data_IF_149153160279
#
_entry.id   IF_149153160279
#
_cell.length_a   1.000
_cell.length_b   1.000
_cell.length_c   1.000
_cell.angle_alpha   90.00
_cell.angle_beta   90.00
_cell.angle_gamma   90.00
#
_symmetry.space_group_name_H-M   'P 1'
#
loop_
_entity.id
_entity.type
_entity.pdbx_description
1 polymer ?
#
# COMPACT_ATOMS: atom_id res chain seq x y z
N UNK A 1 10.15 0.37 -7.67
CA UNK A 1 8.89 0.32 -6.84
C UNK A 1 8.36 1.35 -6.67
N UNK A 2 6.93 1.57 -7.01
CA UNK A 2 6.27 2.42 -6.72
C UNK A 2 5.22 2.13 -5.29
N UNK A 3 4.79 2.54 -4.74
CA UNK A 3 3.35 2.59 -3.35
C UNK A 3 2.75 3.51 -3.66
N UNK A 4 1.33 3.29 -3.68
CA UNK A 4 0.44 4.12 -3.94
C UNK A 4 -0.94 3.85 -3.45
N UNK A 5 -2.22 4.60 -2.70
CA UNK A 5 -2.96 4.26 -2.66
C UNK A 5 -3.48 3.15 -3.74
N UNK A 6 -4.52 2.05 -3.26
CA UNK A 6 -5.64 1.54 -4.11
C UNK A 6 -6.78 2.75 -5.03
N UNK A 7 -6.94 2.46 -6.49
CA UNK A 7 -7.93 3.42 -6.95
C UNK A 7 -9.33 3.14 -6.73
N UNK A 8 -10.06 3.77 -7.25
CA UNK A 8 -11.54 4.19 -6.50
C UNK A 8 -12.41 2.39 -6.67
N UNK A 9 -11.94 1.51 -7.87
CA UNK A 9 -13.02 0.50 -8.34
C UNK A 9 -12.46 -0.45 -7.22
N UNK A 10 -11.01 -0.36 -6.12
CA UNK A 10 -10.46 -1.25 -5.74
C UNK A 10 -11.00 -0.99 -3.89
N UNK A 11 -11.19 0.02 -3.67
CA UNK A 11 -11.62 0.64 -2.41
C UNK A 11 -13.29 0.66 -2.68
N UNK A 12 -14.12 -0.11 -1.19
CA UNK A 12 -15.20 0.37 -0.58
C UNK A 12 -15.37 1.19 -0.24
N UNK A 13 -16.21 2.21 -0.17
CA UNK A 13 -16.90 3.17 -0.02
C UNK A 13 -15.98 4.05 1.37
N UNK A 14 -15.43 4.83 1.82
CA UNK A 14 -15.22 5.83 2.71
C UNK A 14 -13.85 6.20 2.75
N UNK A 15 -13.13 5.90 1.37
CA UNK A 15 -11.88 6.29 1.53
C UNK A 15 -11.57 8.11 1.06
N UNK A 16 -11.09 8.63 1.66
CA UNK A 16 -10.68 9.82 1.12
C UNK A 16 -10.48 9.93 -0.33
N UNK A 17 -10.67 11.00 -0.89
CA UNK A 17 -10.77 11.73 -2.24
C UNK A 17 -9.30 11.71 -2.58
N UNK A 18 -8.85 11.94 -1.45
CA UNK A 18 -7.23 12.06 -2.06
C UNK A 18 -6.53 11.05 -2.57
N UNK A 19 -6.71 10.01 -1.55
CA UNK A 19 -6.07 8.31 -1.92
C UNK A 19 -6.84 7.81 -3.37
N UNK A 20 -7.99 7.98 -3.95
CA UNK A 20 -8.51 7.51 -4.84
C UNK A 20 -8.37 7.99 -6.07
N UNK A 21 -8.14 9.31 -5.72
CA UNK A 21 -7.65 10.33 -7.04
C UNK A 21 -5.74 9.63 -7.32
N UNK A 22 -5.01 9.56 -6.43
CA UNK A 22 -4.08 9.24 -6.57
C UNK A 22 -3.81 8.40 -7.01
N UNK A 23 -4.24 7.24 -6.26
CA UNK A 23 -4.27 5.24 -6.98
C UNK A 23 -4.36 5.96 -8.69
N UNK A 24 -5.77 5.91 -9.04
CA UNK A 24 -6.09 6.66 -10.09
C UNK A 24 -5.91 7.62 -11.52
N UNK A 25 -4.68 8.05 -10.80
CA UNK A 25 -3.73 8.85 -11.46
C UNK A 25 -2.67 7.90 -11.77
N UNK A 26 -2.06 7.24 -10.33
CA UNK A 26 -0.63 6.42 -11.09
C UNK A 26 -1.17 5.48 -12.37
N UNK A 27 -2.53 5.09 -11.72
CA UNK A 27 -2.54 3.98 -12.91
C UNK A 27 -3.02 4.04 -13.70
N UNK A 28 -3.66 5.60 -14.12
CA UNK A 28 -3.63 6.21 -15.85
C UNK A 28 -2.30 6.69 -16.53
N UNK A 29 -1.57 6.98 -15.49
CA UNK A 29 0.12 7.38 -15.88
C UNK A 29 0.81 6.00 -16.41
N UNK A 30 0.76 5.22 -15.07
CA UNK A 30 1.47 3.79 -15.90
C UNK A 30 0.57 3.24 -16.84
N UNK A 31 -0.20 3.60 -17.55
CA UNK A 31 -0.99 2.88 -18.55
C UNK A 31 -0.01 3.52 -19.83
N UNK A 32 0.08 4.83 -19.78
CA UNK A 32 0.27 5.98 -20.66
C UNK A 32 1.59 5.45 -20.89
N UNK A 33 2.60 5.51 -20.14
CA UNK A 33 4.00 5.56 -20.25
C UNK A 33 4.48 3.95 -21.11
N UNK A 34 3.57 3.63 -21.43
CA UNK A 34 3.88 2.57 -22.10
C UNK A 34 2.81 2.67 -24.05
N UNK A 35 2.87 3.76 -24.47
CA UNK A 35 2.10 3.96 -25.08
C UNK A 35 3.06 5.22 -26.14
N UNK A 36 3.31 4.71 -27.11
CA UNK A 36 4.03 5.26 -27.98
C UNK A 36 3.32 6.75 -28.36
N UNK A 37 4.03 7.84 -28.37
CA UNK A 37 3.53 9.46 -28.62
C UNK A 37 2.64 9.67 -27.50
N UNK A 38 2.41 8.71 -26.49
CA UNK A 38 1.23 9.27 -25.65
C UNK A 38 1.24 11.09 -24.96
N UNK A 39 2.97 11.36 -24.76
CA UNK A 39 3.34 12.52 -24.46
C UNK A 39 4.46 13.50 -25.64
N UNK A 40 4.26 14.87 -25.51
CA UNK A 40 4.53 15.57 -27.26
C UNK A 40 6.43 14.80 -26.64
N UNK A 41 6.99 15.34 -27.60
CA UNK A 41 8.49 14.69 -27.53
C UNK A 41 9.32 15.78 -26.49
N UNK A 42 9.04 16.46 -26.14
CA UNK A 42 9.80 17.48 -25.24
C UNK A 42 9.80 17.05 -24.32
N UNK A 43 9.06 16.42 -23.62
CA UNK A 43 8.64 15.85 -22.20
C UNK A 43 9.67 14.56 -21.98
N UNK A 44 10.16 13.77 -23.26
CA UNK A 44 11.29 12.64 -23.19
C UNK A 44 12.82 12.95 -23.63
N UNK A 45 13.06 14.39 -24.09
CA UNK A 45 13.71 14.32 -24.98
C UNK A 45 14.48 13.75 -25.96
N UNK A 46 15.17 13.81 -26.72
CA UNK A 46 15.12 13.17 -28.33
C UNK A 46 15.64 11.51 -28.63
N UNK A 47 15.85 11.05 -27.82
CA UNK A 47 16.36 9.74 -27.26
C UNK A 47 15.14 8.96 -26.43
N UNK A 48 14.53 8.63 -27.34
CA UNK A 48 13.47 7.45 -26.83
C UNK A 48 13.87 5.86 -26.62
N UNK A 49 14.26 6.17 -25.10
CA UNK A 49 14.54 4.48 -24.83
C UNK A 49 13.05 3.76 -24.18
N UNK A 50 12.76 2.90 -24.39
CA UNK A 50 11.24 2.63 -23.60
C UNK A 50 10.95 2.30 -22.38
N UNK A 51 10.26 3.39 -22.07
CA UNK A 51 9.93 3.42 -20.49
C UNK A 51 10.18 2.36 -20.10
N UNK A 52 10.44 1.58 -19.08
CA UNK A 52 10.23 0.28 -18.41
C UNK A 52 9.13 0.86 -17.25
N UNK A 53 8.02 0.23 -17.34
CA UNK A 53 7.01 0.76 -16.04
C UNK A 53 7.39 0.28 -14.93
N UNK A 54 7.29 0.49 -13.58
CA UNK A 54 8.19 0.37 -11.97
C UNK A 54 7.14 -1.08 -12.38
N UNK A 55 7.33 -1.34 -11.28
CA UNK A 55 6.73 -2.40 -9.81
C UNK A 55 5.72 -1.59 -9.51
N UNK A 56 4.19 -1.86 -9.02
CA UNK A 56 3.29 -0.82 -8.71
C UNK A 56 2.22 -2.12 -7.58
N UNK A 57 2.88 -1.30 -6.13
CA UNK A 57 2.47 -1.97 -5.23
C UNK A 57 1.07 -1.20 -4.33
N UNK A 58 0.27 -1.59 -4.13
CA UNK A 58 -1.15 -0.54 -3.15
C UNK A 58 -1.04 -1.33 -1.37
N UNK A 59 -1.01 0.01 -0.77
CA UNK A 59 -1.02 -0.31 0.48
C UNK A 59 -2.67 -1.06 0.77
N UNK A 60 -2.62 -2.11 1.75
CA UNK A 60 -4.01 -3.18 1.54
C UNK A 60 -4.03 -2.07 3.48
N UNK A 61 -5.44 -2.04 3.18
CA UNK A 61 -6.11 -1.39 4.19
C UNK A 61 -7.84 -1.72 4.65
N UNK A 62 -8.15 -1.52 5.83
CA UNK A 62 -9.73 -1.90 6.28
C UNK A 62 -11.16 -1.93 5.04
N UNK A 63 -10.68 -0.66 4.00
CA UNK A 63 -11.74 -0.09 3.27
C UNK A 63 -11.43 -1.00 1.84
N UNK A 64 -10.62 -2.09 1.69
CA UNK A 64 -10.33 -2.79 0.66
C UNK A 64 -11.57 -3.95 0.64
N UNK A 65 -12.35 -4.49 -0.03
CA UNK A 65 -13.26 -5.75 -0.04
C UNK A 65 -12.82 -6.53 -0.77
N UNK A 66 -12.98 -7.69 -1.13
CA UNK A 66 -13.03 -8.77 -2.28
C UNK A 66 -11.81 -8.92 -3.07
N UNK A 67 -11.02 -7.90 -2.49
CA UNK A 67 -8.90 -7.81 -2.47
C UNK A 67 -8.34 -8.76 -1.59
N UNK A 68 -7.14 -8.94 -2.19
CA UNK A 68 -6.50 -10.12 -1.46
C UNK A 68 -5.03 -9.44 -1.56
N UNK A 69 -4.66 -9.88 -0.01
CA UNK A 69 -2.99 -8.92 0.22
C UNK A 69 -2.19 -10.37 -0.45
N UNK A 70 -1.08 -10.00 -0.88
CA UNK A 70 0.02 -10.57 -1.82
C UNK A 70 1.38 -10.70 -0.63
N UNK A 71 1.28 -9.81 0.27
CA UNK A 71 2.63 -8.86 0.34
C UNK A 71 1.96 -9.10 2.09
N UNK A 72 3.05 -9.76 2.99
CA UNK A 72 2.77 -8.94 4.73
C UNK A 72 4.43 -9.08 5.03
N UNK A 73 4.52 -7.68 5.38
CA UNK A 73 5.67 -6.67 6.08
C UNK A 73 5.48 -7.23 7.48
N UNK A 74 6.53 -8.03 8.30
CA UNK A 74 5.93 -7.56 9.64
C UNK A 74 7.18 -6.48 10.12
N UNK A 75 6.33 -5.47 10.94
CA UNK A 75 6.68 -3.87 11.56
C UNK A 75 7.22 -3.75 12.74
N UNK A 76 6.96 -5.07 12.93
CA UNK A 76 7.42 -5.39 14.94
C UNK A 76 9.11 -4.00 14.95
N UNK A 77 9.82 -4.31 14.61
CA UNK A 77 11.29 -3.18 14.40
C UNK A 77 11.10 -2.30 14.92
N UNK A 78 10.16 -2.06 13.93
CA UNK A 78 9.90 -0.29 13.30
C UNK A 78 8.65 0.14 14.09
N UNK A 79 8.26 -0.62 14.66
CA UNK A 79 6.43 -0.09 15.20
C UNK A 79 6.43 1.26 16.22
N UNK A 80 7.32 1.11 17.21
CA UNK A 80 7.69 2.30 17.99
C UNK A 80 8.36 4.09 16.85
N UNK A 81 8.62 3.70 15.90
CA UNK A 81 8.82 4.94 14.74
C UNK A 81 7.94 5.34 14.41
N UNK A 82 6.78 4.24 13.62
CA UNK A 82 5.23 4.31 12.93
C UNK A 82 4.39 5.11 13.97
N UNK A 83 4.60 4.34 15.29
CA UNK A 83 3.85 5.36 16.60
C UNK A 83 4.08 6.55 16.88
N UNK A 84 5.53 6.86 16.39
CA UNK A 84 5.99 8.40 16.73
C UNK A 84 5.79 9.23 15.38
N UNK A 85 6.00 8.50 14.04
CA UNK A 85 5.31 9.26 12.87
C UNK A 85 4.15 9.45 13.08
N UNK A 86 2.73 8.41 13.33
CA UNK A 86 1.74 8.79 13.37
C UNK A 86 1.22 9.90 14.33
N UNK A 87 1.60 10.22 15.86
CA UNK A 87 1.42 10.90 16.64
C UNK A 87 2.14 12.56 16.14
N UNK A 88 2.21 12.50 15.28
CA UNK A 88 2.60 13.70 14.69
C UNK A 88 1.70 14.23 13.94
N UNK A 89 0.77 13.35 13.21
CA UNK A 89 -0.36 13.94 12.63
C UNK A 89 -1.43 14.52 13.73
N UNK A 90 -0.95 15.05 14.73
CA UNK A 90 -2.16 15.55 15.87
C UNK A 90 -3.83 15.77 15.27
N UNK A 91 -4.04 16.52 14.21
CA UNK A 91 -5.13 17.09 13.76
C UNK A 91 -5.87 15.64 13.51
N UNK A 92 -5.12 14.81 12.60
CA UNK A 92 -5.92 13.30 12.23
C UNK A 92 -5.98 12.86 13.05
N UNK A 93 -4.98 12.15 13.85
CA UNK A 93 -5.19 11.50 15.28
C UNK A 93 -6.13 11.50 16.54
N UNK A 94 -5.77 13.26 17.31
CA UNK A 94 -6.55 13.44 18.15
C UNK A 94 -7.77 14.61 18.30
N UNK A 95 -8.05 14.72 16.93
CA UNK A 95 -9.52 15.58 16.78
C UNK A 95 -10.15 14.86 15.44
N UNK A 96 -10.08 14.69 14.44
CA UNK A 96 -10.91 14.28 13.26
C UNK A 96 -11.38 12.76 12.99
N UNK A 97 -10.05 12.16 13.51
CA UNK A 97 -11.00 10.85 13.30
C UNK A 97 -11.38 10.26 15.03
N UNK A 98 -10.97 10.53 15.64
CA UNK A 98 -11.80 10.85 17.00
C UNK A 98 -13.42 11.37 17.13
N UNK A 99 -13.75 12.27 16.11
CA UNK A 99 -14.85 13.15 15.97
C UNK A 99 -15.64 12.12 15.24
N UNK A 100 -15.04 12.08 13.97
CA UNK A 100 -15.77 11.37 12.98
C UNK A 100 -16.33 9.62 13.76
N UNK A 101 -14.99 9.28 13.76
CA UNK A 101 -15.31 7.90 14.36
C UNK A 101 -16.08 7.64 15.84
N UNK A 102 -16.66 8.77 16.79
CA UNK A 102 -16.86 8.82 17.72
C UNK A 102 -16.79 7.79 18.71
N UNK A 103 -15.46 8.24 18.94
CA UNK A 103 -14.60 7.44 19.85
C UNK A 103 -13.40 8.33 20.60
N UNK A 104 -13.57 8.46 22.22
CA UNK A 104 -12.26 9.57 22.62
C UNK A 104 -11.07 9.38 22.41
N UNK A 105 -10.05 10.16 21.91
CA UNK A 105 -8.64 11.12 21.55
C UNK A 105 -7.59 10.01 22.16
N UNK A 106 -6.69 9.18 21.72
CA UNK A 106 -5.90 8.71 23.05
C UNK A 106 -5.49 9.71 23.49
N UNK A 107 -5.03 9.04 25.23
CA UNK A 107 -4.50 10.09 26.12
C UNK A 107 -3.21 10.69 25.72
N UNK A 108 -2.40 9.59 25.43
CA UNK A 108 -0.69 9.70 25.31
C UNK A 108 -0.36 8.73 24.20
N UNK A 109 0.97 8.78 24.06
CA UNK A 109 1.86 8.06 23.09
C UNK A 109 1.31 6.49 23.23
N UNK A 110 1.28 6.01 24.41
CA UNK A 110 1.22 4.79 25.01
C UNK A 110 -0.17 4.15 24.72
N UNK A 111 -1.37 4.72 24.45
CA UNK A 111 -2.40 4.38 24.47
C UNK A 111 -2.96 4.61 22.82
N UNK A 112 -2.09 5.36 22.47
CA UNK A 112 -2.06 5.46 20.70
C UNK A 112 -1.37 3.94 19.79
N UNK A 113 -0.27 3.21 20.66
CA UNK A 113 0.76 2.33 20.29
C UNK A 113 -0.09 1.22 20.61
N UNK A 114 -0.98 1.41 21.87
CA UNK A 114 -1.71 0.28 22.17
C UNK A 114 -2.75 -0.03 21.03
N UNK A 115 -3.56 0.98 20.61
CA UNK A 115 -4.87 1.09 19.96
C UNK A 115 -4.30 0.51 18.89
N UNK A 116 -3.28 1.20 17.99
CA UNK A 116 -2.69 0.81 16.93
C UNK A 116 -2.21 -0.84 17.05
N UNK A 117 -1.49 -0.85 18.08
CA UNK A 117 -1.06 -2.73 18.01
C UNK A 117 -2.71 -3.44 18.21
N UNK A 118 -3.74 -3.20 18.78
CA UNK A 118 -4.83 -3.28 18.58
C UNK A 118 -5.33 -4.23 17.04
N UNK A 119 -5.64 -2.98 16.35
CA UNK A 119 -5.59 -2.50 15.08
C UNK A 119 -5.12 -3.94 13.93
N UNK A 120 -3.42 -3.68 14.00
CA UNK A 120 -3.04 -4.64 13.47
C UNK A 120 -3.30 -6.32 14.00
N UNK A 121 -3.15 -6.17 15.07
CA UNK A 121 -3.61 -7.71 15.54
C UNK A 121 -5.33 -7.79 14.84
N UNK A 122 -6.04 -6.87 14.66
CA UNK A 122 -7.62 -7.42 14.36
C UNK A 122 -7.41 -7.31 12.65
N UNK A 123 -6.59 -6.58 11.93
CA UNK A 123 -6.12 -6.92 10.50
C UNK A 123 -5.64 -8.42 10.43
N UNK A 124 -4.34 -8.70 11.14
CA UNK A 124 -3.96 -9.69 10.79
C UNK A 124 -5.14 -11.08 11.16
N UNK A 125 -6.26 -11.45 12.26
CA UNK A 125 -7.08 -12.20 11.98
C UNK A 125 -8.15 -11.95 10.71
N UNK A 126 -8.22 -10.98 10.14
CA UNK A 126 -9.12 -10.29 9.55
C UNK A 126 -8.61 -11.36 8.36
N UNK A 127 -7.24 -11.25 7.94
CA UNK A 127 -6.94 -11.53 6.71
C UNK A 127 -6.21 -13.28 6.57
N UNK A 128 -6.67 -13.70 7.96
CA UNK A 128 -6.20 -15.27 8.67
C UNK A 128 -4.90 -15.36 8.56
N UNK A 129 -4.05 -14.09 8.96
CA UNK A 129 -2.46 -14.32 9.45
C UNK A 129 -2.47 -14.42 10.84
N UNK A 130 -1.81 -16.25 10.92
CA UNK A 130 -1.61 -16.16 12.45
C UNK A 130 -0.08 -15.61 12.90
N UNK A 131 -0.64 -14.38 13.47
CA UNK A 131 0.37 -13.32 14.12
C UNK A 131 0.05 -12.58 15.39
N UNK A 132 0.73 -12.90 16.15
CA UNK A 132 0.73 -11.23 17.46
C UNK A 132 1.49 -10.13 16.83
N UNK A 133 2.41 -10.01 15.78
CA UNK A 133 3.51 -8.74 15.23
C UNK A 133 2.68 -7.92 14.76
N UNK A 134 2.55 -7.12 15.08
CA UNK A 134 1.96 -6.08 14.00
C UNK A 134 2.31 -6.54 12.64
N UNK A 135 1.92 -6.49 11.26
CA UNK A 135 2.19 -6.48 9.98
C UNK A 135 1.51 -5.20 9.18
N UNK A 136 1.94 -5.13 8.29
CA UNK A 136 1.58 -3.79 6.89
C UNK A 136 1.10 -5.01 5.70
N UNK A 137 0.42 -4.91 5.14
CA UNK A 137 0.02 -5.55 3.90
C UNK A 137 0.08 -4.74 2.44
N UNK A 138 0.05 -5.66 1.27
CA UNK A 138 0.37 -5.32 -0.03
C UNK A 138 -0.28 -5.75 -0.58
N UNK A 139 -0.85 -5.33 -1.91
CA UNK A 139 -1.15 -5.96 -3.21
C UNK A 139 -0.52 -5.32 -4.29
N UNK A 140 -0.73 -6.72 -4.83
CA UNK A 140 0.61 -6.40 -6.24
C UNK A 140 -1.10 -5.87 -7.38
N UNK A 141 -0.20 -5.10 -8.54
CA UNK A 141 -0.83 -4.30 -9.55
C UNK A 141 -0.62 -5.41 -10.80
N UNK A 142 -1.08 -5.33 -11.41
CA UNK A 142 -0.98 -5.48 -13.36
C UNK A 142 -0.80 -3.78 -13.69
N UNK A 143 -0.58 -3.05 -13.02
CA UNK A 143 -0.31 -1.41 -13.42
C UNK A 143 0.86 -0.95 -14.66
N UNK A 144 1.75 -1.70 -13.56
CA UNK A 144 3.17 -1.51 -14.21
C UNK A 144 3.45 -3.08 -14.63
N UNK A 145 5.06 -3.16 -14.63
CA UNK A 145 5.29 -4.50 -14.79
C UNK A 145 5.23 -5.15 -13.76
N UNK A 146 5.19 -6.93 -14.56
CA UNK A 146 4.52 -7.62 -13.50
C UNK A 146 5.43 -8.16 -12.42
N UNK A 147 5.30 -8.65 -11.46
CA UNK A 147 6.54 -8.63 -9.98
C UNK A 147 6.77 -10.14 -10.33
N UNK A 148 7.98 -9.87 -10.20
CA UNK A 148 8.85 -11.68 -10.37
C UNK A 148 9.37 -11.51 -9.05
N UNK A 149 9.72 -12.91 -8.89
CA UNK A 149 9.78 -13.20 -7.00
C UNK A 149 11.18 -12.62 -6.69
N UNK A 150 12.78 -12.48 -7.56
CA UNK A 150 13.05 -11.77 -7.04
C UNK A 150 13.07 -10.09 -6.59
N UNK A 151 12.17 -9.87 -7.66
CA UNK A 151 11.30 -7.87 -6.88
C UNK A 151 10.92 -8.12 -5.53
N UNK A 152 10.28 -9.21 -4.88
CA UNK A 152 9.58 -9.18 -4.29
C UNK A 152 10.77 -9.56 -2.73
N UNK A 153 11.59 -10.58 -3.03
CA UNK A 153 13.03 -10.84 -1.96
C UNK A 153 13.50 -9.21 -1.69
N UNK A 154 13.94 -8.60 -2.95
CA UNK A 154 14.75 -7.47 -2.79
C UNK A 154 13.60 -6.58 -2.32
N UNK A 155 12.61 -6.03 -2.81
CA UNK A 155 11.80 -4.79 -2.01
C UNK A 155 11.28 -5.28 -0.57
N UNK A 156 10.86 -6.58 -0.37
CA UNK A 156 10.34 -6.75 1.30
C UNK A 156 11.10 -7.59 1.80
N UNK A 157 12.51 -7.39 1.85
CA UNK A 157 13.30 -8.97 2.60
C UNK A 157 12.61 -9.01 4.15
N UNK A 158 12.50 -10.26 4.06
CA UNK A 158 12.23 -11.16 5.25
C UNK A 158 10.18 -11.10 5.58
N UNK A 159 9.43 -10.71 4.51
CA UNK A 159 8.22 -10.76 4.29
C UNK A 159 7.62 -11.90 3.90
N UNK A 160 6.28 -12.16 4.60
CA UNK A 160 5.16 -13.60 4.00
C UNK A 160 4.87 -13.24 2.56
N UNK A 161 4.91 -13.71 1.45
CA UNK A 161 4.78 -13.67 0.40
C UNK A 161 3.60 -14.52 -0.04
N UNK A 162 2.20 -14.32 -0.85
CA UNK A 162 1.13 -15.11 -0.44
C UNK A 162 1.31 -16.24 -2.28
N UNK A 163 1.17 -17.41 -1.60
CA UNK A 163 1.28 -18.10 -2.84
C UNK A 163 0.05 -17.95 -3.79
N UNK A 164 1.15 -17.48 -5.26
CA UNK A 164 0.01 -17.44 -6.22
C UNK A 164 0.46 -15.72 -6.44
N UNK A 165 1.00 -14.99 -5.43
CA UNK A 165 1.00 -13.75 -5.73
C UNK A 165 2.18 -13.27 -6.97
N UNK A 166 2.51 -13.87 -7.12
CA UNK A 166 3.82 -13.80 -8.34
C UNK A 166 3.72 -15.09 -9.65
N UNK A 167 3.37 -14.83 -10.87
CA UNK A 167 3.01 -15.87 -11.32
C UNK A 167 4.74 -16.51 -11.46
N UNK A 168 5.02 -17.89 -11.76
CA UNK A 168 5.98 -18.66 -11.23
C UNK A 168 6.98 -17.88 -12.59
N UNK A 169 8.49 -18.02 -11.99
CA UNK A 169 9.32 -17.64 -12.61
C UNK A 169 9.49 -18.47 -13.94
N UNK A 170 9.42 -17.77 -15.54
CA UNK A 170 9.80 -18.90 -16.41
C UNK A 170 8.55 -19.09 -17.54
N UNK A 171 8.41 -18.20 -18.16
CA UNK A 171 8.17 -18.55 -19.82
C UNK A 171 8.64 -17.30 -20.73
N UNK A 172 9.94 -16.97 -21.04
CA UNK A 172 9.88 -16.00 -21.85
C UNK A 172 9.45 -16.36 -23.03
#
# INVERSE_FOLDING_TARGET
VLFCPPRAGDSAAGCHNDHVVTGTAVWSVAYQLQVPHAFPAEAYGREREPFAPPLIVCAYDDYLRGVRWDVAVNVRAEFDRKVAALDCHRSQVREWLPWVGRYPAPRDRAELARRLGDRHRAMNRRVGLRSRDPHEFFFLTNWGRPARRSDLAACFPGARIRRGAAPPAGRS
#
